data_IF_337969433488
#
_entry.id   IF_337969433488
#
_cell.length_a   1.000
_cell.length_b   1.000
_cell.length_c   1.000
_cell.angle_alpha   90.00
_cell.angle_beta   90.00
_cell.angle_gamma   90.00
#
_symmetry.space_group_name_H-M   'P 1'
#
loop_
_entity.id
_entity.type
_entity.pdbx_description
1 polymer ?
#
# COMPACT_ATOMS: atom_id res chain seq x y z
N UNK A 1 12.89 18.93 16.87
CA UNK A 1 11.62 19.70 16.65
C UNK A 1 10.78 20.10 15.50
N UNK A 2 11.31 20.64 14.71
CA UNK A 2 10.18 20.88 13.81
C UNK A 2 9.44 19.86 13.18
N UNK A 3 10.32 18.90 12.81
CA UNK A 3 9.32 17.93 12.03
C UNK A 3 7.81 17.55 13.17
N UNK A 4 7.65 17.43 14.35
CA UNK A 4 6.96 16.86 15.13
C UNK A 4 5.55 18.07 14.65
N UNK A 5 6.22 19.78 14.79
CA UNK A 5 5.16 20.73 14.41
C UNK A 5 4.35 20.30 12.78
N UNK A 6 5.20 20.45 11.92
CA UNK A 6 5.00 19.66 10.36
C UNK A 6 3.54 18.85 10.58
N UNK A 7 3.83 17.88 11.26
CA UNK A 7 2.83 16.42 11.04
C UNK A 7 1.80 16.84 12.25
N UNK A 8 1.92 17.88 13.24
CA UNK A 8 0.47 17.91 13.70
C UNK A 8 -0.20 18.85 13.20
N UNK A 9 0.65 19.99 12.17
CA UNK A 9 -0.52 20.95 11.87
C UNK A 9 -1.08 19.81 10.74
N UNK A 10 -0.29 19.08 9.73
CA UNK A 10 -1.07 18.19 9.09
C UNK A 10 -2.21 17.68 9.09
N UNK A 11 -1.82 17.37 10.49
CA UNK A 11 -2.89 16.09 11.28
C UNK A 11 -4.29 17.15 11.74
N UNK A 12 -3.90 18.34 12.35
CA UNK A 12 -4.95 19.40 12.72
C UNK A 12 -5.96 19.72 11.16
N UNK A 13 -5.22 19.98 9.97
CA UNK A 13 -5.97 20.30 8.77
C UNK A 13 -6.60 19.29 8.16
N UNK A 14 -6.40 18.13 8.14
CA UNK A 14 -7.30 16.72 7.68
C UNK A 14 -7.93 16.94 8.95
N UNK A 15 -8.02 16.70 10.13
CA UNK A 15 -9.35 16.99 11.06
C UNK A 15 -9.95 18.03 10.81
N UNK A 16 -9.80 18.79 10.36
CA UNK A 16 -10.48 20.28 10.10
C UNK A 16 -11.86 20.04 8.70
N UNK A 17 -11.28 19.61 7.68
CA UNK A 17 -11.56 18.89 6.54
C UNK A 17 -12.55 18.33 6.68
N UNK A 18 -12.15 17.03 7.16
CA UNK A 18 -13.41 16.14 7.89
C UNK A 18 -14.61 16.64 8.22
N UNK A 19 -14.82 17.44 9.33
CA UNK A 19 -15.20 18.73 10.55
C UNK A 19 -16.40 19.22 9.37
N UNK A 20 -15.49 20.05 8.18
CA UNK A 20 -16.53 20.75 7.21
C UNK A 20 -17.19 19.91 6.48
N UNK A 21 -16.61 18.91 5.71
CA UNK A 21 -17.50 17.80 5.06
C UNK A 21 -18.59 16.84 6.08
N UNK A 22 -18.45 16.67 7.19
CA UNK A 22 -19.68 16.08 7.95
C UNK A 22 -20.30 17.46 8.33
N UNK A 23 -20.01 18.04 8.56
CA UNK A 23 -21.42 19.30 8.42
C UNK A 23 -22.10 19.82 7.03
N UNK A 24 -21.24 19.65 5.84
CA UNK A 24 -21.66 19.78 4.46
C UNK A 24 -22.37 18.56 4.21
N UNK A 25 -22.40 17.64 4.90
CA UNK A 25 -23.20 16.22 4.34
C UNK A 25 -23.92 15.68 5.20
N UNK A 26 -24.33 16.59 6.53
CA UNK A 26 -24.68 16.21 7.72
C UNK A 26 -25.08 14.68 8.52
N UNK A 27 -23.55 14.42 8.36
CA UNK A 27 -23.19 12.75 9.07
C UNK A 27 -22.23 12.97 9.80
N UNK A 28 -22.02 12.59 10.63
CA UNK A 28 -21.15 12.24 12.19
C UNK A 28 -19.32 11.94 10.97
N UNK A 29 -18.62 12.92 12.25
CA UNK A 29 -17.30 12.93 11.48
C UNK A 29 -16.79 11.28 11.45
N UNK A 30 -16.99 10.25 12.48
CA UNK A 30 -16.69 9.08 12.13
C UNK A 30 -16.96 8.41 10.50
N UNK A 31 -18.26 8.79 10.05
CA UNK A 31 -18.79 7.90 8.91
C UNK A 31 -18.11 8.53 7.87
N UNK A 32 -17.38 10.03 7.60
CA UNK A 32 -16.69 10.59 6.93
C UNK A 32 -14.97 9.69 6.71
N UNK A 33 -14.50 9.58 8.01
CA UNK A 33 -13.25 8.71 8.48
C UNK A 33 -13.63 7.19 7.76
N UNK A 34 -14.62 6.73 8.22
CA UNK A 34 -14.66 4.89 7.00
C UNK A 34 -14.85 5.04 5.75
N UNK A 35 -15.30 6.00 5.72
CA UNK A 35 -15.59 6.41 3.33
C UNK A 35 -14.16 6.33 3.10
N UNK A 36 -13.13 7.80 3.96
CA UNK A 36 -11.80 7.75 3.49
C UNK A 36 -11.02 6.50 3.76
N UNK A 37 -11.28 5.99 4.34
CA UNK A 37 -10.34 4.15 5.04
C UNK A 37 -10.80 3.59 3.95
N UNK A 38 -12.16 3.35 3.61
CA UNK A 38 -12.64 2.60 2.52
C UNK A 38 -11.89 3.05 1.13
N UNK A 39 -12.19 4.30 1.20
CA UNK A 39 -11.42 4.54 -0.25
C UNK A 39 -9.97 4.39 -0.74
N UNK A 40 -9.23 4.29 0.21
CA UNK A 40 -7.90 4.32 0.24
C UNK A 40 -7.67 2.85 0.25
N UNK A 41 -8.68 1.78 1.30
CA UNK A 41 -8.01 0.14 1.41
C UNK A 41 -8.41 -0.13 -0.41
N UNK A 42 -9.15 0.47 -1.38
CA UNK A 42 -10.04 -0.09 -2.42
C UNK A 42 -9.02 0.35 -3.65
N UNK A 43 -7.79 1.15 -3.10
CA UNK A 43 -6.47 1.23 -3.80
C UNK A 43 -6.62 2.09 -5.09
N UNK A 44 -7.60 3.06 -5.15
CA UNK A 44 -8.19 3.79 -6.15
C UNK A 44 -7.22 5.12 -6.16
N UNK A 45 -6.60 5.05 -4.93
CA UNK A 45 -5.82 6.63 -4.12
C UNK A 45 -4.13 6.73 -4.53
N UNK A 46 -3.95 5.62 -5.41
CA UNK A 46 -2.24 5.55 -5.71
C UNK A 46 -2.02 4.85 -6.83
N UNK A 47 -1.50 5.40 -7.64
CA UNK A 47 -0.15 5.07 -8.57
C UNK A 47 0.87 4.20 -7.95
N UNK A 48 0.27 3.12 -7.41
CA UNK A 48 0.67 2.20 -7.18
C UNK A 48 1.12 0.83 -8.43
N UNK A 49 2.72 0.49 -8.68
CA UNK A 49 3.36 -0.31 -9.36
C UNK A 49 2.28 -1.88 -9.01
N UNK A 50 1.85 -1.93 -9.86
CA UNK A 50 1.13 -3.28 -9.56
C UNK A 50 2.25 -3.69 -8.68
N UNK A 51 1.90 -4.42 -7.88
CA UNK A 51 2.37 -5.16 -6.79
C UNK A 51 2.36 -6.78 -7.55
N UNK A 52 3.16 -7.01 -8.81
CA UNK A 52 2.99 -8.37 -8.81
C UNK A 52 3.66 -9.43 -8.55
N UNK A 53 2.57 -10.51 -7.57
CA UNK A 53 2.48 -11.20 -6.95
C UNK A 53 3.22 -12.02 -8.38
N UNK A 54 4.15 -12.44 -8.15
CA UNK A 54 5.15 -13.44 -9.19
C UNK A 54 3.84 -14.75 -8.89
N UNK A 55 3.17 -14.49 -9.85
CA UNK A 55 2.95 -16.05 -10.59
C UNK A 55 4.05 -17.41 -9.93
N UNK A 56 3.80 -17.83 -9.46
CA UNK A 56 5.04 -19.23 -9.08
C UNK A 56 4.82 -19.88 -10.76
N UNK A 57 5.70 -19.42 -11.24
CA UNK A 57 6.11 -20.45 -12.76
C UNK A 57 6.77 -21.55 -12.34
N UNK A 58 5.91 -22.06 -12.79
CA UNK A 58 6.07 -24.20 -12.26
C UNK A 58 7.43 -24.16 -13.12
N UNK A 59 8.44 -23.61 -12.60
CA UNK A 59 10.19 -24.34 -13.20
C UNK A 59 10.07 -25.45 -13.34
N UNK A 60 9.68 -26.47 -14.01
CA UNK A 60 10.13 -27.88 -14.46
C UNK A 60 11.71 -27.89 -14.85
N UNK A 61 11.80 -28.08 -13.74
CA UNK A 61 13.29 -28.10 -13.48
C UNK A 61 14.35 -28.95 -14.44
N UNK A 62 14.59 -28.20 -15.79
CA UNK A 62 15.55 -28.17 -16.96
C UNK A 62 16.70 -28.86 -16.14
N UNK A 63 16.94 -30.02 -15.86
CA UNK A 63 18.35 -30.67 -15.42
C UNK A 63 19.51 -30.65 -16.81
N UNK A 64 20.06 -29.36 -16.79
CA UNK A 64 21.31 -28.74 -17.84
C UNK A 64 22.36 -30.28 -17.04
N UNK A 65 22.76 -30.99 -18.08
CA UNK A 65 23.61 -31.67 -17.72
C UNK A 65 24.85 -31.17 -17.79
N UNK A 66 25.50 -30.65 -16.47
CA UNK A 66 27.01 -30.40 -16.92
C UNK A 66 27.87 -31.45 -16.27
N UNK A 67 28.68 -31.99 -17.46
CA UNK A 67 29.54 -32.78 -16.70
C UNK A 67 30.62 -32.48 -16.00
N UNK A 68 30.23 -33.18 -14.93
CA UNK A 68 31.20 -33.52 -14.05
C UNK A 68 32.17 -34.86 -14.53
N UNK A 69 33.17 -34.55 -15.23
CA UNK A 69 34.52 -35.28 -15.16
C UNK A 69 34.99 -35.57 -13.91
N UNK A 70 34.60 -36.87 -13.17
CA UNK A 70 35.33 -37.11 -11.42
C UNK A 70 36.40 -38.02 -12.34
N UNK A 71 37.52 -37.63 -12.00
CA UNK A 71 38.38 -38.37 -12.11
C UNK A 71 38.62 -39.67 -11.07
N UNK A 72 38.80 -40.84 -11.27
CA UNK A 72 38.73 -41.83 -10.46
C UNK A 72 40.31 -42.45 -10.86
N UNK A 73 40.63 -42.87 -9.53
CA UNK A 73 41.96 -43.38 -10.11
C UNK A 73 41.50 -45.52 -10.06
#
# INVERSE_FOLDING_TARGET
MPQALHTANIHLNDQREKIVIAKKLCVTRMTVQRTVERYQDLGIANDRPRSERPRSMNTFRVRTNAERTLRDN
#
